data_IF_500774956290
#
_entry.id   IF_500774956290
#
_cell.length_a   1.000
_cell.length_b   1.000
_cell.length_c   1.000
_cell.angle_alpha   90.00
_cell.angle_beta   90.00
_cell.angle_gamma   90.00
#
_symmetry.space_group_name_H-M   'P 1'
#
loop_
_entity.id
_entity.type
_entity.pdbx_description
1 polymer ?
#
# COMPACT_ATOMS: atom_id res chain seq x y z
N UNK A 1 -41.36 5.77 16.48
CA UNK A 1 -40.41 4.67 15.28
C UNK A 1 -40.98 5.66 14.39
N UNK A 2 -40.15 6.83 13.60
CA UNK A 2 -40.58 7.54 12.51
C UNK A 2 -38.86 7.74 11.69
N UNK A 3 -38.96 6.87 10.36
CA UNK A 3 -38.03 6.75 9.30
C UNK A 3 -37.93 8.48 8.75
N UNK A 4 -36.93 9.15 9.40
CA UNK A 4 -36.97 10.34 8.60
C UNK A 4 -35.86 10.15 7.31
N UNK A 5 -36.49 10.22 6.37
CA UNK A 5 -35.81 10.02 5.06
C UNK A 5 -34.70 10.99 5.02
N UNK A 6 -33.49 10.47 5.35
CA UNK A 6 -31.96 11.64 4.68
C UNK A 6 -31.91 11.49 3.39
N UNK A 7 -32.46 12.56 2.67
CA UNK A 7 -32.29 13.07 1.27
C UNK A 7 -30.76 12.28 1.12
N UNK A 8 -31.23 11.32 0.17
CA UNK A 8 -29.39 10.89 -0.71
C UNK A 8 -28.60 12.28 -1.44
N UNK A 9 -27.69 12.50 -2.22
CA UNK A 9 -27.26 13.15 -2.97
C UNK A 9 -27.80 12.90 -4.48
N UNK A 10 -28.57 13.96 -4.77
CA UNK A 10 -29.44 14.63 -5.91
C UNK A 10 -28.44 14.61 -7.50
N UNK A 11 -27.05 14.60 -7.05
CA UNK A 11 -26.63 14.70 -8.17
C UNK A 11 -24.61 13.64 -7.87
N UNK A 12 -24.21 13.39 -9.14
CA UNK A 12 -22.50 12.76 -9.30
C UNK A 12 -21.96 13.76 -8.50
N UNK A 13 -22.12 15.28 -8.91
CA UNK A 13 -21.29 16.17 -8.71
C UNK A 13 -21.34 16.54 -6.94
N UNK A 14 -22.19 16.26 -5.88
CA UNK A 14 -22.36 16.14 -4.76
C UNK A 14 -21.85 14.58 -4.14
N UNK A 15 -21.56 13.57 -4.84
CA UNK A 15 -21.09 12.83 -4.05
C UNK A 15 -19.21 12.99 -4.34
N UNK A 16 -19.31 14.38 -4.74
CA UNK A 16 -17.63 14.79 -4.62
C UNK A 16 -17.49 16.13 -4.46
N UNK A 17 -18.50 16.68 -3.27
CA UNK A 17 -18.34 17.83 -2.59
C UNK A 17 -17.96 17.24 -1.20
N UNK A 18 -17.02 17.84 -1.10
CA UNK A 18 -16.29 18.19 0.85
C UNK A 18 -16.51 19.25 1.01
N UNK A 19 -16.90 19.57 2.11
CA UNK A 19 -16.96 21.05 2.95
C UNK A 19 -17.05 21.91 1.49
N UNK A 20 -17.77 21.98 0.82
CA UNK A 20 -17.94 22.67 -0.66
C UNK A 20 -16.96 23.07 -1.38
N UNK A 21 -16.04 21.92 -1.35
CA UNK A 21 -15.11 21.99 -2.77
C UNK A 21 -15.68 20.99 -3.32
N UNK A 22 -15.65 20.68 -4.79
CA UNK A 22 -15.89 19.21 -5.75
C UNK A 22 -14.32 18.99 -5.45
N UNK A 23 -14.39 17.80 -5.19
CA UNK A 23 -13.17 17.11 -5.39
C UNK A 23 -13.11 16.51 -7.06
N UNK A 24 -11.98 16.24 -7.39
CA UNK A 24 -11.65 15.87 -8.65
C UNK A 24 -12.08 13.95 -9.04
N UNK A 25 -12.06 13.36 -7.85
CA UNK A 25 -12.58 11.62 -8.24
C UNK A 25 -13.41 11.59 -6.02
N UNK A 26 -14.69 10.66 -7.09
CA UNK A 26 -15.08 10.19 -6.03
C UNK A 26 -13.98 9.90 -4.45
N UNK A 27 -13.07 9.28 -5.33
CA UNK A 27 -11.95 8.28 -4.10
C UNK A 27 -11.79 9.63 -3.06
N UNK A 28 -11.37 10.84 -3.91
CA UNK A 28 -10.54 12.12 -3.30
C UNK A 28 -11.95 12.19 -2.19
N UNK A 29 -13.14 12.62 -2.64
CA UNK A 29 -14.26 13.05 -1.92
C UNK A 29 -14.53 12.09 -0.33
N UNK A 30 -14.16 10.60 -0.78
CA UNK A 30 -14.12 9.91 -0.01
C UNK A 30 -13.09 9.93 1.38
N UNK A 31 -11.77 10.00 1.05
CA UNK A 31 -10.41 9.72 1.60
C UNK A 31 -11.10 11.80 2.41
N UNK A 32 -11.01 12.73 1.68
CA UNK A 32 -11.63 13.54 2.63
C UNK A 32 -12.65 13.65 3.73
N UNK A 33 -13.65 12.86 3.44
CA UNK A 33 -14.49 12.11 4.56
C UNK A 33 -14.28 11.49 5.34
N UNK A 34 -13.13 10.82 5.34
CA UNK A 34 -12.68 9.74 6.25
C UNK A 34 -13.11 8.37 6.14
N UNK A 35 -13.79 8.56 4.97
CA UNK A 35 -14.48 7.17 4.79
C UNK A 35 -13.71 6.26 4.14
N UNK A 36 -12.66 6.54 4.07
CA UNK A 36 -11.17 5.69 3.37
C UNK A 36 -10.64 5.08 4.52
N UNK A 37 -10.12 4.01 4.85
CA UNK A 37 -9.15 3.91 5.90
C UNK A 37 -7.96 4.77 5.70
N UNK A 38 -6.94 4.83 6.71
CA UNK A 38 -6.56 5.79 6.52
C UNK A 38 -4.80 5.38 5.70
N UNK A 39 -4.79 5.69 4.54
CA UNK A 39 -3.40 4.87 4.28
C UNK A 39 -2.60 5.58 4.87
N UNK A 40 -2.55 6.43 6.00
CA UNK A 40 -1.44 6.49 6.96
C UNK A 40 -1.33 5.42 8.06
N UNK A 41 -2.10 4.56 7.85
CA UNK A 41 -2.22 3.40 9.30
C UNK A 41 -1.34 2.58 8.79
N UNK A 42 -1.68 2.00 7.02
CA UNK A 42 -1.02 0.96 6.69
C UNK A 42 0.75 1.63 6.60
N UNK A 43 0.77 2.70 6.21
CA UNK A 43 2.04 3.33 6.38
C UNK A 43 3.22 3.30 7.27
N UNK A 44 2.60 3.60 8.58
CA UNK A 44 3.08 3.21 10.04
C UNK A 44 3.26 1.80 10.85
N UNK A 45 2.07 1.00 10.47
CA UNK A 45 2.10 -0.48 10.15
C UNK A 45 3.68 -1.00 9.54
N UNK A 46 3.96 -0.59 8.52
CA UNK A 46 5.10 -0.70 7.53
C UNK A 46 6.06 -0.47 8.22
N UNK A 47 6.43 0.82 8.74
CA UNK A 47 7.43 1.58 9.18
C UNK A 47 8.07 0.96 10.38
N UNK A 48 7.20 0.62 11.17
CA UNK A 48 7.23 -0.05 12.28
C UNK A 48 7.85 -1.88 11.99
N UNK A 49 7.70 -2.53 11.47
CA UNK A 49 7.39 -3.73 10.68
C UNK A 49 9.06 -3.52 10.36
N UNK A 50 9.14 -2.59 9.74
CA UNK A 50 10.78 -2.18 9.16
C UNK A 50 11.94 -2.54 9.98
N UNK A 51 11.76 -1.65 11.48
CA UNK A 51 12.48 -1.62 12.39
C UNK A 51 12.88 -2.69 12.98
N UNK A 52 12.08 -4.32 13.05
CA UNK A 52 11.94 -5.55 13.61
C UNK A 52 11.94 -6.38 12.89
N UNK A 53 11.50 -6.45 11.61
CA UNK A 53 11.41 -7.57 10.68
C UNK A 53 12.26 -7.51 10.00
N UNK A 54 12.26 -8.83 9.34
CA UNK A 54 13.50 -9.66 8.66
C UNK A 54 12.42 -8.94 7.36
N UNK A 55 13.31 -8.76 5.93
CA UNK A 55 12.31 -8.35 4.84
C UNK A 55 11.49 -9.34 4.23
N UNK A 56 11.85 -10.70 4.49
CA UNK A 56 10.57 -11.57 4.44
C UNK A 56 9.26 -11.22 4.96
N UNK A 57 9.00 -11.03 6.11
CA UNK A 57 8.11 -10.62 7.26
C UNK A 57 7.38 -9.32 6.64
N UNK A 58 8.50 -8.44 6.25
CA UNK A 58 7.92 -7.59 5.78
C UNK A 58 7.41 -7.87 4.13
N UNK A 59 7.70 -8.26 3.33
CA UNK A 59 6.83 -8.84 2.73
C UNK A 59 5.28 -9.38 2.70
N UNK A 60 5.39 -10.48 3.72
CA UNK A 60 4.21 -10.95 4.00
C UNK A 60 3.19 -9.79 4.77
N UNK A 61 3.35 -8.69 5.74
CA UNK A 61 2.43 -8.10 6.05
C UNK A 61 1.99 -7.16 5.11
N UNK A 62 3.07 -6.87 3.53
CA UNK A 62 2.83 -6.11 2.33
C UNK A 62 1.74 -6.55 1.59
N UNK A 63 1.81 -8.21 1.47
CA UNK A 63 1.05 -9.27 0.78
C UNK A 63 -0.58 -9.56 1.70
N UNK A 64 -0.29 -9.61 2.68
CA UNK A 64 -1.71 -9.31 3.61
C UNK A 64 -2.43 -7.76 3.71
N UNK A 65 -1.83 -6.86 3.78
CA UNK A 65 -2.33 -5.51 3.27
C UNK A 65 -3.17 -4.92 2.10
N UNK A 66 -2.29 -5.81 1.27
CA UNK A 66 -3.27 -5.72 -0.46
C UNK A 66 -4.56 -7.10 -0.31
N UNK A 67 -4.09 -7.93 -0.10
CA UNK A 67 -5.44 -8.76 0.10
C UNK A 67 -6.33 -8.79 1.10
N UNK A 68 -6.27 -7.89 2.11
CA UNK A 68 -7.22 -8.04 3.19
C UNK A 68 -7.88 -6.87 3.33
N UNK A 69 -6.63 -5.92 3.41
CA UNK A 69 -7.51 -3.90 3.52
C UNK A 69 -7.70 -3.43 2.33
N UNK A 70 -6.96 -3.90 1.39
CA UNK A 70 -7.26 -2.97 -0.11
C UNK A 70 -7.26 -1.68 0.31
N UNK A 71 -6.01 -1.01 0.51
CA UNK A 71 -4.96 0.40 0.74
C UNK A 71 -5.79 1.27 -0.27
N UNK A 72 -5.61 2.51 -0.14
CA UNK A 72 -6.09 3.10 -1.32
C UNK A 72 -5.07 3.14 -2.41
N UNK A 73 -3.99 3.50 -1.91
CA UNK A 73 -2.39 3.79 -2.74
C UNK A 73 -1.69 2.40 -2.14
N UNK A 74 -1.91 1.28 -3.03
CA UNK A 74 -0.97 0.12 -3.12
C UNK A 74 0.50 0.56 -3.49
N UNK A 75 0.44 1.82 -5.11
CA UNK A 75 1.49 1.78 -5.32
C UNK A 75 2.45 2.68 -4.27
N UNK A 76 1.87 3.56 -3.93
CA UNK A 76 2.61 4.56 -2.65
C UNK A 76 3.22 3.79 -1.63
N UNK A 77 2.59 2.67 -1.40
CA UNK A 77 2.86 1.71 -0.17
C UNK A 77 4.20 1.18 -0.28
N UNK A 78 4.47 0.41 -1.84
CA UNK A 78 5.38 -0.22 -2.67
C UNK A 78 6.38 0.65 -3.04
N UNK A 79 6.13 1.73 -3.58
CA UNK A 79 7.26 2.62 -3.82
C UNK A 79 8.15 3.22 -2.54
N UNK A 80 7.21 3.40 -1.14
CA UNK A 80 8.03 3.34 -0.16
C UNK A 80 8.73 2.56 0.53
N UNK A 81 8.30 1.32 0.15
CA UNK A 81 9.09 -0.15 1.37
C UNK A 81 9.48 -0.83 0.51
N UNK A 82 9.59 -1.01 -1.04
CA UNK A 82 10.17 -2.07 -1.53
C UNK A 82 11.78 -2.55 -1.16
N UNK A 83 12.53 -1.04 -0.92
CA UNK A 83 14.08 -1.27 -0.40
C UNK A 83 14.14 -2.07 0.41
N UNK A 84 13.62 -2.07 1.43
CA UNK A 84 13.37 -2.53 2.69
C UNK A 84 12.60 -4.20 2.41
N UNK A 85 12.13 -4.33 1.32
CA UNK A 85 11.37 -5.64 1.13
C UNK A 85 12.40 -6.41 0.26
N UNK A 86 13.21 -5.60 -0.30
CA UNK A 86 14.51 -6.65 -1.21
C UNK A 86 15.82 -5.94 -0.85
N UNK A 87 16.36 -5.91 0.64
CA UNK A 87 17.56 -5.84 1.14
C UNK A 87 18.30 -7.00 1.38
N UNK A 88 17.11 -8.18 1.75
CA UNK A 88 18.08 -9.67 1.53
C UNK A 88 18.63 -10.02 0.35
N UNK A 89 17.96 -9.45 -1.25
CA UNK A 89 17.88 -9.78 -2.16
C UNK A 89 19.10 -9.13 -2.66
N UNK A 90 19.25 -7.69 -2.76
CA UNK A 90 20.49 -7.04 -2.62
C UNK A 90 21.82 -7.55 -1.65
N UNK A 91 21.91 -7.63 -0.54
CA UNK A 91 22.93 -8.22 0.42
C UNK A 91 23.21 -9.60 -0.18
N UNK A 92 22.51 -10.78 -0.97
CA UNK A 92 22.36 -11.78 -1.98
C UNK A 92 23.33 -12.03 -3.08
N UNK A 93 23.06 -10.87 -3.53
CA UNK A 93 23.45 -10.23 -4.56
C UNK A 93 25.33 -9.78 -4.35
N UNK A 94 25.10 -8.52 -3.48
CA UNK A 94 26.62 -7.98 -3.19
C UNK A 94 27.49 -9.77 -2.79
N UNK A 95 27.36 -10.50 -1.84
CA UNK A 95 28.06 -11.73 -1.87
C UNK A 95 28.30 -12.27 -2.62
N UNK A 96 27.80 -12.57 -3.34
CA UNK A 96 27.88 -13.50 -4.97
C UNK A 96 28.67 -12.70 -5.87
N UNK A 97 29.44 -10.72 -6.22
CA UNK A 97 30.19 -10.44 -6.69
C UNK A 97 31.26 -9.69 -5.42
N UNK A 98 32.35 -9.44 -6.18
CA UNK A 98 33.51 -8.79 -5.79
C UNK A 98 33.26 -7.58 -5.56
N UNK A 99 32.56 -6.99 -6.50
CA UNK A 99 32.75 -5.72 -6.68
C UNK A 99 31.08 -4.78 -5.58
N UNK A 100 31.45 -3.87 -4.76
CA UNK A 100 30.80 -3.65 -3.42
C UNK A 100 29.36 -2.11 -4.22
N UNK A 101 29.78 -1.87 -5.24
CA UNK A 101 28.94 -0.58 -5.63
C UNK A 101 27.80 -1.31 -6.37
N UNK A 102 27.55 -2.56 -5.63
CA UNK A 102 26.06 -3.10 -6.73
C UNK A 102 24.60 -1.99 -5.46
N UNK A 103 23.84 -1.48 -6.50
CA UNK A 103 22.82 -0.93 -5.84
C UNK A 103 21.33 -1.38 -6.39
N UNK A 104 20.33 -1.03 -6.07
CA UNK A 104 18.74 -1.43 -5.93
C UNK A 104 18.72 -1.65 -7.30
N UNK A 105 17.88 -2.28 -8.05
CA UNK A 105 17.76 -2.00 -9.84
C UNK A 105 16.72 -2.72 -9.65
N UNK A 106 16.10 -2.89 -10.89
CA UNK A 106 14.71 -2.89 -11.52
C UNK A 106 14.45 -4.27 -11.37
N UNK A 107 15.53 -4.79 -11.82
CA UNK A 107 15.56 -6.72 -11.68
C UNK A 107 15.65 -6.97 -10.01
N UNK A 108 16.20 -6.61 -9.18
CA UNK A 108 16.28 -6.89 -7.94
C UNK A 108 14.52 -6.29 -7.74
N UNK A 109 13.81 -5.57 -7.34
CA UNK A 109 12.35 -5.14 -7.54
C UNK A 109 11.67 -6.27 -8.28
N UNK A 110 11.76 -6.20 -9.45
CA UNK A 110 11.11 -7.56 -9.85
C UNK A 110 11.01 -8.83 -9.72
N UNK A 111 12.28 -9.49 -9.07
CA UNK A 111 12.35 -10.48 -8.28
C UNK A 111 10.66 -10.04 -6.82
N UNK A 112 11.45 -9.33 -6.34
CA UNK A 112 10.08 -9.07 -5.14
C UNK A 112 8.68 -9.34 -5.97
N UNK A 113 8.26 -8.38 -6.41
CA UNK A 113 6.60 -8.47 -7.15
C UNK A 113 6.52 -9.85 -8.05
N UNK A 114 7.91 -10.62 -8.10
CA UNK A 114 7.08 -11.78 -8.81
C UNK A 114 7.04 -12.87 -7.21
N UNK A 115 7.54 -12.82 -6.06
CA UNK A 115 7.16 -13.33 -4.69
C UNK A 115 5.94 -12.86 -4.09
N UNK A 116 5.87 -11.64 -4.26
CA UNK A 116 5.09 -10.99 -3.52
C UNK A 116 3.24 -11.57 -4.41
N UNK A 117 3.19 -11.66 -5.44
CA UNK A 117 2.82 -12.21 -6.34
C UNK A 117 2.23 -13.35 -5.56
N UNK A 118 2.98 -14.33 -5.79
CA UNK A 118 2.83 -16.01 -5.05
C UNK A 118 2.29 -15.55 -3.36
N UNK A 119 3.03 -14.46 -2.80
CA UNK A 119 2.28 -14.75 -1.39
C UNK A 119 0.97 -14.04 -1.73
N UNK A 120 0.53 -13.81 -2.51
CA UNK A 120 -0.52 -13.03 -2.17
C UNK A 120 -1.75 -13.96 -2.49
N UNK A 121 -1.52 -15.29 -3.50
CA UNK A 121 -2.06 -16.58 -3.65
C UNK A 121 -2.87 -17.34 -2.29
N UNK A 122 -1.61 -16.85 -1.42
CA UNK A 122 -1.68 -17.70 0.05
C UNK A 122 -2.81 -17.56 0.63
N UNK A 123 -3.25 -15.73 0.20
CA UNK A 123 -4.13 -15.21 1.18
C UNK A 123 -5.29 -14.72 0.92
N UNK A 124 -5.71 -15.52 -0.93
CA UNK A 124 -6.73 -15.21 -1.33
C UNK A 124 -7.82 -16.72 -1.37
#
# INVERSE_FOLDING_TARGET
MLLHTIKGPNSYAMLKTVDGRVCNTFREACQKLGLLEDDEHWTKTMSEAMLTSSPDQIRNLFAIILTTCNPSNPRFLWDKFRESMSEDFLARVRRNNVTYDIQFSSEIFNKVLIILESKMYVYL
#
